data_IF_641470807528
#
_entry.id   IF_641470807528
#
_cell.length_a   1.000
_cell.length_b   1.000
_cell.length_c   1.000
_cell.angle_alpha   90.00
_cell.angle_beta   90.00
_cell.angle_gamma   90.00
#
_symmetry.space_group_name_H-M   'P 1'
#
loop_
_entity.id
_entity.type
_entity.pdbx_description
1 polymer ?
#
# COMPACT_ATOMS: atom_id res chain seq x y z
N UNK A 1 5.92 -14.88 15.59
CA UNK A 1 6.57 -14.28 14.61
C UNK A 1 7.24 -12.80 15.15
N UNK A 2 8.58 -12.33 15.33
CA UNK A 2 8.84 -11.41 15.14
C UNK A 2 8.59 -9.86 14.76
N UNK A 3 8.90 -8.80 15.37
CA UNK A 3 8.42 -8.16 13.86
C UNK A 3 8.87 -8.02 12.54
N UNK A 4 10.34 -7.82 13.07
CA UNK A 4 11.81 -8.39 11.55
C UNK A 4 11.26 -8.94 10.78
N UNK A 5 10.50 -10.58 11.50
CA UNK A 5 10.16 -11.71 10.74
C UNK A 5 8.70 -11.05 10.19
N UNK A 6 7.64 -10.73 10.58
CA UNK A 6 6.72 -10.02 9.80
C UNK A 6 6.77 -8.91 8.77
N UNK A 7 7.77 -7.93 9.22
CA UNK A 7 8.49 -7.36 8.01
C UNK A 7 9.26 -7.95 7.18
N UNK A 8 9.65 -9.17 7.10
CA UNK A 8 10.71 -9.52 5.86
C UNK A 8 9.61 -10.28 5.04
N UNK A 9 8.10 -11.11 5.81
CA UNK A 9 7.10 -11.51 5.06
C UNK A 9 6.53 -10.84 4.11
N UNK A 10 6.01 -9.97 4.59
CA UNK A 10 4.65 -8.47 4.25
C UNK A 10 5.76 -8.16 3.19
N UNK A 11 7.17 -7.54 3.19
CA UNK A 11 8.35 -7.34 1.71
C UNK A 11 8.31 -8.55 0.89
N UNK A 12 8.44 -9.70 1.29
CA UNK A 12 8.20 -10.97 0.13
C UNK A 12 7.02 -10.70 -0.44
N UNK A 13 5.91 -10.62 0.13
CA UNK A 13 4.63 -10.66 -0.33
C UNK A 13 4.35 -9.76 -1.71
N UNK A 14 5.04 -8.61 -0.97
CA UNK A 14 4.96 -7.42 -1.86
C UNK A 14 5.96 -7.40 -3.43
N UNK A 15 7.45 -8.11 -2.92
CA UNK A 15 7.96 -8.07 -4.28
C UNK A 15 7.41 -9.45 -5.05
N UNK A 16 6.62 -10.11 -4.79
CA UNK A 16 5.75 -11.20 -5.48
C UNK A 16 4.83 -10.06 -6.03
N UNK A 17 4.15 -9.59 -5.56
CA UNK A 17 3.11 -8.68 -6.28
C UNK A 17 3.30 -7.75 -7.41
N UNK A 18 4.77 -7.31 -6.97
CA UNK A 18 5.17 -6.03 -7.70
C UNK A 18 5.67 -6.69 -9.26
N UNK A 19 6.16 -7.82 -9.11
CA UNK A 19 6.44 -9.03 -10.50
C UNK A 19 5.18 -8.99 -11.18
N UNK A 20 4.25 -9.82 -10.61
CA UNK A 20 2.78 -9.55 -11.21
C UNK A 20 2.10 -8.75 -11.54
N UNK A 21 1.88 -7.62 -10.91
CA UNK A 21 2.08 -6.12 -11.78
C UNK A 21 2.58 -5.50 -13.01
N UNK A 22 4.08 -6.34 -13.02
CA UNK A 22 5.18 -5.82 -14.26
C UNK A 22 4.21 -6.51 -15.08
N UNK A 23 4.41 -7.63 -14.82
CA UNK A 23 3.97 -8.58 -15.88
C UNK A 23 2.20 -8.15 -16.31
N UNK A 24 1.26 -7.87 -15.48
CA UNK A 24 -0.41 -7.74 -15.85
C UNK A 24 0.13 -6.30 -16.76
N UNK A 25 0.94 -5.12 -16.18
CA UNK A 25 1.21 -3.78 -16.89
C UNK A 25 2.03 -4.06 -18.56
N UNK A 26 2.79 -5.22 -18.88
CA UNK A 26 2.96 -5.35 -19.71
C UNK A 26 2.18 -5.92 -21.02
N UNK A 27 1.19 -6.91 -20.23
CA UNK A 27 0.30 -7.66 -21.59
C UNK A 27 -0.97 -6.20 -22.09
N UNK A 28 -1.41 -5.62 -20.85
CA UNK A 28 -2.45 -5.06 -20.65
C UNK A 28 -2.11 -3.87 -21.16
N UNK A 29 -1.08 -3.18 -21.24
CA UNK A 29 -0.66 -1.63 -21.77
C UNK A 29 -0.91 -0.68 -20.82
N UNK A 30 -1.90 -1.55 -19.64
CA UNK A 30 -2.52 0.15 -18.63
C UNK A 30 -0.68 0.28 -17.96
N UNK A 31 -0.96 1.63 -17.97
CA UNK A 31 0.05 2.47 -17.01
C UNK A 31 -0.74 4.02 -16.04
N UNK A 32 -0.05 3.90 -14.75
CA UNK A 32 -1.06 5.35 -14.46
C UNK A 32 0.04 6.25 -14.54
N UNK A 33 -0.24 7.57 -14.73
CA UNK A 33 0.43 8.83 -15.33
C UNK A 33 1.23 9.35 -14.11
N UNK A 34 2.49 9.58 -14.65
CA UNK A 34 3.67 10.13 -13.98
C UNK A 34 2.95 11.61 -13.40
N UNK A 35 3.45 11.15 -12.15
CA UNK A 35 3.27 12.66 -10.54
C UNK A 35 1.56 12.89 -10.69
N UNK A 36 0.91 11.83 -10.79
CA UNK A 36 -0.39 11.65 -10.25
C UNK A 36 -0.75 11.27 -8.68
N UNK A 37 -0.77 12.23 -7.96
CA UNK A 37 -1.39 11.91 -6.32
C UNK A 37 -2.82 11.82 -6.50
N UNK A 38 -3.70 11.85 -7.42
CA UNK A 38 -5.67 11.70 -7.08
C UNK A 38 -5.59 10.29 -6.04
N UNK A 39 -5.10 8.96 -6.29
CA UNK A 39 -5.42 8.13 -4.94
C UNK A 39 -4.83 8.25 -4.04
N UNK A 40 -3.77 8.99 -3.89
CA UNK A 40 -3.35 9.47 -2.25
C UNK A 40 -4.37 10.55 -1.78
N UNK A 41 -5.40 11.10 -2.76
CA UNK A 41 -5.99 12.35 -1.75
C UNK A 41 -7.43 12.02 -1.98
N UNK A 42 -7.30 10.82 -1.85
CA UNK A 42 -8.89 10.19 -1.33
C UNK A 42 -8.83 9.63 0.10
N UNK A 43 -10.02 10.43 0.81
CA UNK A 43 -10.20 10.82 2.38
C UNK A 43 -10.92 9.24 2.84
N UNK A 44 -11.04 8.42 1.82
CA UNK A 44 -11.59 6.83 2.31
C UNK A 44 -10.58 6.15 1.81
N UNK A 45 -9.55 5.69 2.11
CA UNK A 45 -8.64 5.00 2.02
C UNK A 45 -8.87 4.40 2.71
N UNK A 46 -9.23 3.14 3.03
CA UNK A 46 -8.99 2.12 4.35
C UNK A 46 -7.78 0.98 3.74
N UNK A 47 -7.03 0.56 4.78
CA UNK A 47 -5.80 -0.44 4.83
C UNK A 47 -5.60 -0.81 6.28
N UNK A 48 -4.82 -2.26 6.21
CA UNK A 48 -4.45 -2.79 7.61
C UNK A 48 -3.52 -2.27 7.89
N UNK A 49 -3.22 -2.60 9.09
CA UNK A 49 -1.92 -1.51 9.83
C UNK A 49 -0.85 -2.65 9.70
N UNK A 50 -1.24 -3.85 9.18
CA UNK A 50 0.21 -4.75 9.04
C UNK A 50 0.94 -4.32 7.29
N UNK A 51 0.26 -4.24 6.74
CA UNK A 51 0.46 -3.55 5.48
C UNK A 51 1.41 -2.52 5.45
N UNK A 52 1.34 -1.77 6.97
CA UNK A 52 2.31 -0.19 6.50
C UNK A 52 3.67 -0.82 7.49
N UNK A 53 3.67 -2.17 8.34
CA UNK A 53 4.58 -2.75 9.05
C UNK A 53 6.10 -2.29 8.49
N UNK A 54 6.43 -2.54 7.02
CA UNK A 54 7.35 -2.35 6.26
C UNK A 54 7.95 -0.83 7.02
N UNK A 55 6.58 0.01 6.59
CA UNK A 55 7.40 1.83 6.65
C UNK A 55 7.26 1.97 8.04
N UNK A 56 6.65 1.30 9.10
CA UNK A 56 6.75 1.66 10.20
C UNK A 56 8.17 1.10 11.30
N UNK A 57 8.65 -0.13 10.20
CA UNK A 57 9.99 -0.31 10.31
C UNK A 57 11.40 0.66 10.01
N UNK A 58 10.94 0.86 9.04
CA UNK A 58 11.84 2.22 8.01
C UNK A 58 11.76 3.16 8.96
N UNK A 59 10.65 3.64 9.42
CA UNK A 59 10.80 4.74 10.17
C UNK A 59 11.90 4.82 11.85
N UNK A 60 11.61 3.66 12.04
CA UNK A 60 11.81 3.13 13.67
C UNK A 60 12.58 2.93 13.66
N UNK A 61 13.44 2.05 12.46
CA UNK A 61 15.21 2.09 12.10
C UNK A 61 15.90 3.13 12.13
N UNK A 62 15.31 4.05 11.75
CA UNK A 62 16.36 5.67 11.34
C UNK A 62 15.93 6.62 12.40
N UNK A 63 15.75 5.64 13.38
CA UNK A 63 15.04 6.83 14.71
C UNK A 63 14.08 7.99 14.56
N UNK A 64 13.14 7.77 13.32
CA UNK A 64 12.20 8.91 13.16
C UNK A 64 10.90 8.86 13.80
N UNK A 65 10.81 7.75 15.11
CA UNK A 65 9.23 6.27 15.49
C UNK A 65 8.57 7.89 15.66
N UNK A 66 9.58 8.36 17.17
CA UNK A 66 8.61 9.98 17.88
C UNK A 66 8.31 10.82 17.11
N UNK A 67 9.22 11.54 15.99
CA UNK A 67 8.60 12.29 15.15
C UNK A 67 7.40 11.66 14.53
N UNK A 68 7.44 10.88 13.91
CA UNK A 68 6.55 10.83 12.43
C UNK A 68 5.52 10.48 13.44
N UNK A 69 5.74 9.13 14.95
CA UNK A 69 4.21 9.16 16.22
C UNK A 69 3.38 10.67 16.47
N UNK A 70 4.19 11.67 16.56
CA UNK A 70 3.62 12.66 17.12
C UNK A 70 2.72 13.28 15.60
N UNK A 71 3.37 13.55 14.31
CA UNK A 71 3.10 13.96 13.27
C UNK A 71 1.80 12.98 12.75
N UNK A 72 1.09 11.92 12.90
CA UNK A 72 0.12 11.19 12.91
C UNK A 72 -1.12 11.74 14.01
N UNK A 73 -0.56 11.89 15.18
CA UNK A 73 -1.31 12.34 16.19
C UNK A 73 -1.96 13.48 16.33
N UNK A 74 -1.51 14.45 15.67
CA UNK A 74 -1.66 16.06 15.14
C UNK A 74 -2.44 15.99 14.02
N UNK A 75 -1.99 14.97 12.88
CA UNK A 75 -2.62 15.46 11.54
C UNK A 75 -4.37 14.76 11.57
N UNK A 76 -4.94 16.01 11.12
CA UNK A 76 -6.41 15.97 11.14
C UNK A 76 -6.91 15.67 9.44
N UNK A 77 -5.87 15.63 8.69
CA UNK A 77 -6.01 15.37 7.32
C UNK A 77 -6.42 13.83 7.16
N UNK A 78 -7.63 13.34 6.18
CA UNK A 78 -7.69 11.94 5.83
C UNK A 78 -7.07 11.83 4.90
N UNK A 79 -6.22 12.53 3.78
CA UNK A 79 -5.24 12.17 3.12
C UNK A 79 -4.33 11.76 3.48
N UNK A 80 -3.81 10.57 2.73
CA UNK A 80 -2.28 9.41 2.97
C UNK A 80 -1.47 11.13 3.72
N UNK A 81 -0.99 10.92 4.59
CA UNK A 81 0.51 11.76 5.24
C UNK A 81 1.61 11.60 4.45
N UNK A 82 2.11 10.83 4.16
CA UNK A 82 3.29 10.26 3.33
C UNK A 82 2.98 11.01 1.86
N UNK A 83 1.84 11.23 1.07
CA UNK A 83 1.97 12.02 0.35
C UNK A 83 2.12 13.44 -0.08
N UNK A 84 3.46 13.87 -0.91
CA UNK A 84 3.76 14.70 -0.75
C UNK A 84 3.30 15.75 -2.33
N UNK A 85 2.26 16.84 -2.27
CA UNK A 85 2.08 17.45 -3.13
C UNK A 85 3.54 18.34 -3.90
N UNK A 86 3.25 18.87 -5.34
CA UNK A 86 4.35 19.61 -5.88
C UNK A 86 3.87 20.86 -5.71
N UNK A 87 2.50 21.47 -5.18
CA UNK A 87 2.25 22.49 -5.02
C UNK A 87 1.27 22.68 -4.78
N UNK A 88 0.92 23.28 -3.22
CA UNK A 88 -0.32 24.09 -2.92
C UNK A 88 -2.20 23.86 -3.32
N UNK A 89 -1.33 25.01 -4.71
CA UNK A 89 -2.43 24.98 -5.62
C UNK A 89 -2.82 23.71 -5.98
N UNK A 90 -1.86 23.07 -6.90
CA UNK A 90 -2.45 21.11 -7.25
C UNK A 90 -1.81 20.15 -6.32
N UNK A 91 -2.97 19.78 -5.60
CA UNK A 91 -2.65 19.13 -4.37
C UNK A 91 -2.49 17.59 -5.34
N UNK A 92 -3.50 17.33 -6.88
CA UNK A 92 -3.36 16.36 -7.41
C UNK A 92 -2.65 15.94 -8.05
N UNK A 93 -1.11 16.98 -8.09
CA UNK A 93 -0.02 16.12 -8.28
C UNK A 93 0.90 16.05 -7.22
N UNK A 94 1.40 14.96 -7.53
CA UNK A 94 2.47 14.46 -6.41
C UNK A 94 3.09 13.16 -6.11
N UNK A 95 3.22 13.23 -5.31
CA UNK A 95 4.53 11.93 -5.32
C UNK A 95 3.89 11.25 -3.54
N UNK A 96 4.64 9.47 -3.82
CA UNK A 96 4.36 9.20 -2.17
C UNK A 96 5.85 9.50 -1.45
N UNK A 97 6.28 9.89 -0.64
CA UNK A 97 7.58 10.20 -0.02
C UNK A 97 8.15 8.82 0.17
N UNK A 98 7.33 7.66 0.97
CA UNK A 98 8.05 6.70 0.94
C UNK A 98 7.41 5.50 0.10
N UNK A 99 7.82 5.74 -1.41
CA UNK A 99 6.98 4.44 -2.59
C UNK A 99 7.60 3.40 -2.06
N UNK A 100 8.77 3.16 -1.74
CA UNK A 100 9.57 1.94 -1.40
C UNK A 100 7.99 0.70 -0.93
N UNK A 101 7.83 1.81 0.42
CA UNK A 101 7.13 1.14 1.45
C UNK A 101 5.69 1.15 1.66
N UNK A 102 5.71 1.54 0.56
CA UNK A 102 4.45 1.76 0.04
C UNK A 102 2.88 0.64 0.52
N UNK A 103 2.01 0.59 1.05
CA UNK A 103 0.89 -0.23 1.46
C UNK A 103 0.28 -1.02 0.31
N UNK A 104 0.04 -2.21 0.74
CA UNK A 104 -0.98 -3.31 -0.20
C UNK A 104 -1.86 -2.30 -1.39
N UNK A 105 -2.58 -1.80 -0.66
CA UNK A 105 -4.05 -1.12 -1.07
C UNK A 105 -3.55 -0.01 -2.23
N UNK A 106 -2.30 0.46 -2.39
CA UNK A 106 -1.35 1.46 -3.08
C UNK A 106 -0.80 0.51 -4.00
N UNK A 107 -0.53 -0.39 -4.25
CA UNK A 107 0.36 -0.94 -4.61
C UNK A 107 -0.59 -2.38 -5.87
N UNK A 108 -1.75 -2.51 -5.25
CA UNK A 108 -3.52 -2.83 -6.34
C UNK A 108 -3.98 -2.13 -6.62
N UNK A 109 -3.98 -1.20 -6.12
CA UNK A 109 -4.51 0.06 -6.38
C UNK A 109 -4.10 0.40 -8.47
N UNK A 110 -5.62 0.18 -9.47
CA UNK A 110 -5.09 0.35 -10.71
C UNK A 110 -4.62 -0.60 -11.90
N UNK A 111 -4.09 -1.76 -10.88
CA UNK A 111 -3.52 -3.21 -11.17
C UNK A 111 -3.87 -4.71 -11.28
N UNK A 112 -4.97 -4.19 -10.04
CA UNK A 112 -5.56 -5.25 -9.23
C UNK A 112 -7.21 -5.42 -9.42
N UNK A 113 -7.63 -6.60 -9.35
CA UNK A 113 -8.84 -6.65 -9.60
C UNK A 113 -9.41 -6.74 -7.92
N UNK A 114 -10.74 -6.28 -7.75
CA UNK A 114 -11.69 -6.86 -6.67
C UNK A 114 -12.79 -7.60 -7.23
N UNK A 115 -13.55 -9.01 -6.25
CA UNK A 115 -15.02 -9.68 -7.04
C UNK A 115 -16.15 -8.70 -6.53
N UNK A 116 -16.97 -8.49 -7.36
CA UNK A 116 -18.20 -7.88 -6.82
C UNK A 116 -19.27 -9.37 -5.98
N UNK A 117 -20.27 -8.61 -5.90
CA UNK A 117 -21.54 -9.43 -5.09
C UNK A 117 -21.50 -11.25 -5.79
N UNK A 118 -21.72 -10.83 -7.47
CA UNK A 118 -21.41 -12.12 -8.01
C UNK A 118 -20.26 -12.96 -8.08
N UNK A 119 -19.41 -12.81 -7.77
CA UNK A 119 -18.41 -13.54 -7.77
C UNK A 119 -17.25 -13.22 -9.24
N UNK A 120 -18.01 -11.97 -9.89
CA UNK A 120 -17.24 -11.56 -10.89
C UNK A 120 -16.34 -10.77 -10.74
N UNK A 121 -15.13 -11.16 -11.30
CA UNK A 121 -13.45 -9.97 -10.86
C UNK A 121 -13.85 -8.70 -11.65
N UNK A 122 -13.36 -7.85 -11.29
CA UNK A 122 -14.10 -6.14 -11.74
C UNK A 122 -12.69 -5.50 -11.60
N UNK A 123 -12.09 -4.74 -12.30
CA UNK A 123 -10.74 -4.14 -11.95
C UNK A 123 -10.91 -2.87 -11.31
N UNK A 124 -10.07 -2.52 -10.06
CA UNK A 124 -10.01 -1.74 -9.52
C UNK A 124 -8.98 -0.27 -9.96
N UNK A 125 -9.21 0.45 -10.21
CA UNK A 125 -8.26 1.04 -11.00
C UNK A 125 -9.61 2.45 -11.35
N UNK A 126 -8.63 4.23 -11.59
CA UNK A 126 -9.03 5.57 -11.11
C UNK A 126 -9.80 5.59 -12.49
N UNK A 127 -10.15 7.08 -12.17
CA UNK A 127 -11.38 7.20 -13.46
C UNK A 127 -10.31 7.88 -15.01
N UNK A 128 -9.48 8.44 -14.69
CA UNK A 128 -8.07 8.36 -15.82
C UNK A 128 -7.59 7.34 -16.43
N UNK A 129 -7.76 6.33 -16.06
CA UNK A 129 -7.34 4.98 -16.83
C UNK A 129 -8.21 5.05 -17.69
N UNK A 130 -9.59 4.73 -17.00
CA UNK A 130 -11.06 4.62 -17.80
C UNK A 130 -11.30 5.40 -18.87
N UNK A 131 -10.93 6.46 -18.86
CA UNK A 131 -11.07 7.37 -20.06
C UNK A 131 -10.32 7.68 -20.76
N UNK A 132 -9.03 7.83 -20.60
CA UNK A 132 -7.54 7.96 -21.21
C UNK A 132 -7.14 7.20 -21.67
N UNK A 133 -7.19 5.60 -21.45
CA UNK A 133 -6.91 4.58 -21.71
C UNK A 133 -8.01 3.53 -22.03
N UNK A 134 -8.76 3.92 -22.88
CA UNK A 134 -9.82 2.83 -23.14
C UNK A 134 -9.49 1.13 -23.94
N UNK A 135 -8.81 1.62 -24.91
CA UNK A 135 -8.42 0.43 -25.26
C UNK A 135 -7.40 -0.41 -24.74
N UNK A 136 -6.73 -0.15 -23.73
CA UNK A 136 -5.69 -0.93 -22.73
C UNK A 136 -6.86 -1.35 -21.55
N UNK A 137 -7.80 -0.39 -21.22
CA UNK A 137 -8.68 -1.00 -20.15
C UNK A 137 -9.39 -1.74 -20.96
N UNK A 138 -10.40 -2.22 -21.59
CA UNK A 138 -10.68 -3.29 -22.32
C UNK A 138 -10.05 -4.33 -22.37
N UNK A 139 -8.85 -4.00 -22.62
CA UNK A 139 -7.35 -5.33 -23.21
C UNK A 139 -7.99 -5.75 -21.62
N UNK A 140 -7.56 -5.29 -21.01
CA UNK A 140 -7.46 -5.76 -19.33
C UNK A 140 -8.59 -6.04 -18.64
N UNK A 141 -9.78 -5.43 -18.76
CA UNK A 141 -11.19 -6.02 -18.75
C UNK A 141 -11.34 -7.80 -19.51
N UNK A 142 -10.91 -8.13 -20.71
CA UNK A 142 -11.19 -9.08 -21.20
C UNK A 142 -9.93 -10.16 -20.73
N UNK A 143 -8.61 -9.66 -20.08
CA UNK A 143 -7.74 -10.24 -19.72
C UNK A 143 -8.21 -10.90 -17.84
N UNK A 144 -8.96 -10.42 -17.45
CA UNK A 144 -9.72 -10.48 -16.09
C UNK A 144 -10.88 -11.88 -16.18
N UNK A 145 -11.37 -12.03 -17.66
CA UNK A 145 -12.00 -13.15 -17.77
C UNK A 145 -11.69 -14.29 -18.26
N UNK A 146 -10.52 -14.37 -18.92
CA UNK A 146 -9.77 -15.51 -19.04
C UNK A 146 -8.83 -16.18 -17.87
N UNK A 147 -8.54 -15.74 -16.97
CA UNK A 147 -8.25 -16.11 -15.86
C UNK A 147 -6.77 -15.98 -15.82
N UNK A 148 -5.86 -15.03 -16.20
CA UNK A 148 -4.96 -14.14 -16.90
C UNK A 148 -4.34 -13.57 -14.87
N UNK A 149 -3.15 -13.71 -14.90
CA UNK A 149 -1.89 -13.80 -13.58
C UNK A 149 -2.31 -12.10 -12.92
N UNK A 150 -3.79 -11.21 -12.94
CA UNK A 150 -4.07 -10.67 -12.57
C UNK A 150 -4.13 -10.30 -10.76
N UNK A 151 -3.63 -9.44 -9.92
CA UNK A 151 -3.45 -9.55 -8.79
C UNK A 151 -5.00 -9.43 -7.77
N UNK A 152 -5.21 -10.20 -7.50
CA UNK A 152 -6.83 -9.95 -6.65
C UNK A 152 -6.72 -9.69 -5.20
N UNK A 153 -7.29 -8.44 -4.92
CA UNK A 153 -7.34 -8.19 -3.70
C UNK A 153 -7.46 -9.48 -2.51
N UNK A 154 -8.67 -9.64 -2.50
CA UNK A 154 -9.03 -10.68 -1.53
C UNK A 154 -7.78 -12.05 -1.36
N UNK A 155 -7.74 -12.03 -2.36
CA UNK A 155 -6.04 -13.51 -2.61
C UNK A 155 -4.93 -12.94 -1.58
N UNK A 156 -4.86 -11.33 -2.24
CA UNK A 156 -3.24 -10.74 -1.14
C UNK A 156 -3.73 -10.42 0.33
N UNK A 157 -5.08 -10.02 1.03
CA UNK A 157 -5.34 -9.62 1.73
C UNK A 157 -5.32 -11.06 2.94
N UNK A 158 -5.51 -11.80 2.03
CA UNK A 158 -5.82 -13.31 2.76
C UNK A 158 -4.57 -14.19 3.03
N UNK A 159 -3.98 -13.63 1.92
CA UNK A 159 -2.09 -13.77 2.01
C UNK A 159 -1.67 -13.27 3.31
N UNK A 160 -2.18 -11.38 3.27
CA UNK A 160 -1.84 -11.05 4.27
C UNK A 160 -2.15 -11.09 5.83
N UNK A 161 -3.30 -11.73 6.18
CA UNK A 161 -3.93 -12.58 7.21
C UNK A 161 -2.80 -13.31 7.46
N UNK A 162 -2.27 -14.69 6.65
CA UNK A 162 -1.40 -15.67 7.11
C UNK A 162 -0.40 -15.22 7.80
N UNK A 163 0.17 -14.05 7.50
CA UNK A 163 1.53 -13.13 7.85
C UNK A 163 1.11 -12.59 9.95
N UNK A 164 0.29 -12.34 9.82
CA UNK A 164 -0.16 -11.85 11.16
C UNK A 164 -1.76 -11.35 11.13
N UNK A 165 -2.62 -12.69 11.93
CA UNK A 165 -4.13 -12.32 11.85
C UNK A 165 -4.85 -10.86 12.62
N UNK A 166 -3.98 -10.74 13.20
CA UNK A 166 -3.99 -9.91 14.42
C UNK A 166 -4.23 -8.48 13.97
N UNK A 167 -3.05 -8.03 13.38
CA UNK A 167 -2.56 -6.67 12.75
C UNK A 167 -3.38 -6.43 11.30
N UNK A 168 -3.66 -7.90 10.41
CA UNK A 168 -4.54 -8.41 9.39
C UNK A 168 -5.52 -7.77 9.13
N UNK A 169 -6.40 -8.09 10.31
CA UNK A 169 -8.03 -7.92 10.35
C UNK A 169 -8.50 -6.67 9.90
N UNK A 170 -7.43 -5.79 10.27
CA UNK A 170 -8.62 -4.36 11.02
C UNK A 170 -8.26 -3.33 9.71
N UNK A 171 -9.54 -3.23 9.04
CA UNK A 171 -9.47 -1.74 8.11
C UNK A 171 -9.28 -0.86 8.64
N UNK A 172 -8.75 0.25 8.61
CA UNK A 172 -8.82 1.89 9.42
C UNK A 172 -7.92 2.32 8.48
N UNK A 173 -8.75 3.27 8.29
CA UNK A 173 -7.78 5.22 7.07
C UNK A 173 -6.76 4.86 7.46
N UNK A 174 -6.35 5.05 5.82
CA UNK A 174 -5.02 5.04 6.03
C UNK A 174 -3.80 5.42 7.40
N UNK A 175 -4.15 6.58 7.72
CA UNK A 175 -3.58 7.33 8.41
C UNK A 175 -3.47 6.36 9.86
N UNK A 176 -4.76 6.20 10.38
CA UNK A 176 -4.73 5.21 11.50
C UNK A 176 -4.09 3.47 11.41
N UNK A 177 -4.18 3.15 9.98
CA UNK A 177 -3.18 2.46 9.77
C UNK A 177 -1.77 2.78 10.26
N UNK A 178 -1.57 3.18 9.75
CA UNK A 178 0.08 3.83 9.56
C UNK A 178 0.36 3.73 11.20
N UNK A 179 -0.29 4.40 11.96
CA UNK A 179 -0.53 4.65 13.24
C UNK A 179 -0.42 3.45 14.06
N UNK A 180 -1.49 2.27 14.02
CA UNK A 180 -1.10 1.22 14.40
C UNK A 180 0.40 0.42 14.19
N UNK A 181 0.28 0.38 13.27
CA UNK A 181 1.85 -0.26 12.63
C UNK A 181 2.87 0.10 13.40
N UNK A 182 3.39 1.87 13.52
CA UNK A 182 4.37 2.25 14.46
C UNK A 182 4.16 2.02 15.94
N UNK A 183 3.00 2.13 16.84
CA UNK A 183 3.04 1.72 17.70
C UNK A 183 3.24 -0.19 17.90
N UNK A 184 2.66 -0.62 17.22
CA UNK A 184 2.96 -2.54 16.77
C UNK A 184 4.38 -2.29 16.90
N UNK A 185 5.40 -1.69 16.22
CA UNK A 185 6.84 -1.58 16.08
C UNK A 185 7.49 -1.07 17.20
N UNK A 186 6.98 -0.03 17.79
CA UNK A 186 7.87 0.65 18.95
C UNK A 186 7.15 -0.39 20.43
N UNK A 187 6.01 -0.87 20.61
CA UNK A 187 5.33 -1.12 21.89
C UNK A 187 6.45 -2.61 21.70
N UNK A 188 6.99 -3.26 20.83
CA UNK A 188 7.70 -4.40 20.52
C UNK A 188 9.22 -4.13 21.25
N UNK A 189 9.43 -3.14 20.56
CA UNK A 189 10.95 -2.69 20.75
C UNK A 189 11.24 -1.80 22.25
N UNK A 190 10.27 -1.83 23.06
CA UNK A 190 10.65 -1.09 24.56
C UNK A 190 11.22 -1.71 25.77
N UNK A 191 11.20 -3.00 25.58
CA UNK A 191 11.72 -3.95 26.11
C UNK A 191 12.65 -4.79 25.75
N UNK A 192 13.24 -4.28 24.40
CA UNK A 192 14.28 -5.70 23.26
C UNK A 192 14.95 -4.67 23.04
N UNK A 193 16.18 -5.36 22.75
CA UNK A 193 17.42 -4.83 22.15
C UNK A 193 17.28 -4.32 20.68
N UNK A 194 17.05 -2.81 20.49
CA UNK A 194 17.07 -2.22 19.37
C UNK A 194 17.51 -2.80 17.84
N UNK A 195 17.07 -3.39 17.15
CA UNK A 195 17.64 -3.74 15.40
C UNK A 195 19.02 -2.59 15.18
N UNK A 196 20.15 -3.45 15.31
CA UNK A 196 21.43 -2.88 15.29
C UNK A 196 21.12 -2.85 13.68
N UNK A 197 21.28 -2.09 13.08
CA UNK A 197 21.48 -1.50 11.47
C UNK A 197 22.76 -1.64 11.35
N UNK A 198 23.08 -3.09 10.80
CA UNK A 198 24.76 -2.55 10.09
C UNK A 198 23.98 -0.97 8.94
N UNK A 199 24.39 -0.38 9.18
CA UNK A 199 24.68 0.77 7.93
C UNK A 199 24.42 2.45 9.17
N UNK A 200 24.92 2.85 10.10
CA UNK A 200 24.98 3.69 10.79
C UNK A 200 26.31 3.72 11.53
N UNK A 201 27.16 4.35 10.53
CA UNK A 201 28.53 4.89 11.21
C UNK A 201 28.54 5.81 10.11
#
# INVERSE_FOLDING_TARGET
MTIKNKVLAVERLFKRLDKEITEFRKESGIYCFSGCGKCCNKPDIEASPLEFLPLAFHWFSQGKAEEMLQKLEENQSLNCMVYQPLSIDDPNHGHCGEYQYRGLICRLFGYGAGKDKYGQLRMVTCKLIKENQVENYEKAVEMLKSKSTVPVFADYYQKLMQIDFRLAKDMLPINEAILAALEAVMQYYTYRAFPVGKGVA
#
